data_IF_845791179366
#
_entry.id   IF_845791179366
#
_cell.length_a   1.000
_cell.length_b   1.000
_cell.length_c   1.000
_cell.angle_alpha   90.00
_cell.angle_beta   90.00
_cell.angle_gamma   90.00
#
_symmetry.space_group_name_H-M   'P 1'
#
loop_
_entity.id
_entity.type
_entity.pdbx_description
1 polymer ?
#
# COMPACT_ATOMS: atom_id res chain seq x y z
N UNK A 1 12.11 11.44 18.18
CA UNK A 1 10.73 11.01 17.55
C UNK A 1 10.94 10.02 16.60
N UNK A 2 10.19 8.56 16.78
CA UNK A 2 10.29 7.95 15.77
C UNK A 2 9.96 8.47 14.51
N UNK A 3 10.87 8.18 13.37
CA UNK A 3 10.58 7.99 11.93
C UNK A 3 9.66 7.24 11.48
N UNK A 4 7.69 7.40 11.80
CA UNK A 4 7.03 6.72 11.00
C UNK A 4 6.80 6.81 9.96
N UNK A 5 7.75 7.13 8.69
CA UNK A 5 7.60 6.32 7.34
C UNK A 5 7.02 5.56 7.04
N UNK A 6 6.02 5.59 6.07
CA UNK A 6 5.21 3.82 5.44
C UNK A 6 3.81 3.73 6.34
N UNK A 7 3.20 4.26 7.31
CA UNK A 7 1.60 4.74 7.77
C UNK A 7 0.80 5.08 6.46
N UNK A 8 -0.20 4.27 6.16
CA UNK A 8 -0.80 4.88 5.21
C UNK A 8 -2.08 5.89 5.81
N UNK A 9 -2.04 7.12 5.25
CA UNK A 9 -3.65 7.63 4.98
C UNK A 9 -4.33 6.81 4.34
N UNK A 10 -5.12 6.73 4.65
CA UNK A 10 -6.15 6.37 3.66
C UNK A 10 -6.77 6.83 2.88
N UNK A 11 -7.85 6.34 1.37
CA UNK A 11 -8.31 7.22 0.54
C UNK A 11 -9.31 7.89 1.42
N UNK A 12 -10.10 7.33 2.39
CA UNK A 12 -11.46 7.83 3.22
C UNK A 12 -10.79 9.62 3.16
N UNK A 13 -9.71 9.61 3.62
CA UNK A 13 -9.45 11.11 4.03
C UNK A 13 -9.88 11.82 2.84
N UNK A 14 -9.48 11.78 1.79
CA UNK A 14 -9.43 12.01 0.45
C UNK A 14 -10.90 12.30 0.08
N UNK A 15 -11.62 10.84 0.43
CA UNK A 15 -12.91 10.87 -0.22
C UNK A 15 -14.23 11.87 0.61
N UNK A 16 -13.77 12.05 1.28
CA UNK A 16 -14.20 12.75 2.89
C UNK A 16 -14.29 14.47 2.21
N UNK A 17 -13.22 14.91 1.63
CA UNK A 17 -12.98 15.97 1.17
C UNK A 17 -11.74 16.68 1.13
N UNK A 18 -10.40 15.83 1.75
CA UNK A 18 -9.43 16.59 1.79
C UNK A 18 -8.28 16.76 0.56
N UNK A 19 -7.86 17.75 1.02
CA UNK A 19 -7.44 18.64 -0.30
C UNK A 19 -5.91 18.29 -0.02
N UNK A 20 -5.18 17.75 -1.42
CA UNK A 20 -4.11 17.86 -1.39
C UNK A 20 -3.38 19.23 -2.01
N UNK A 21 -2.08 20.10 -1.28
CA UNK A 21 -1.67 21.43 -1.01
C UNK A 21 -0.17 21.15 -1.08
N UNK A 22 0.68 22.00 -2.03
CA UNK A 22 2.14 21.74 -1.81
C UNK A 22 2.16 22.70 -0.89
N UNK A 23 4.06 23.36 -0.81
CA UNK A 23 4.60 23.91 0.20
C UNK A 23 3.52 25.69 0.40
N UNK A 24 3.49 26.34 -0.88
CA UNK A 24 2.69 26.97 -0.63
C UNK A 24 0.89 27.17 -0.17
N UNK A 25 0.61 26.28 0.20
CA UNK A 25 -0.62 26.30 0.57
C UNK A 25 -1.56 26.16 -0.48
N UNK A 26 -1.11 25.74 -1.82
CA UNK A 26 -2.03 25.48 -3.13
C UNK A 26 -2.26 24.43 -3.77
N UNK A 27 -3.64 24.32 -3.92
CA UNK A 27 -4.20 23.05 -4.75
C UNK A 27 -3.76 22.50 -5.50
N UNK A 28 -2.76 21.81 -5.76
CA UNK A 28 -1.72 21.78 -6.92
C UNK A 28 -2.46 20.66 -8.04
N UNK A 29 -3.29 20.11 -7.70
CA UNK A 29 -3.77 19.17 -8.72
C UNK A 29 -4.56 19.38 -9.79
N UNK A 30 -5.20 20.53 -9.42
CA UNK A 30 -5.89 21.50 -10.87
C UNK A 30 -5.18 21.64 -11.88
N UNK A 31 -3.73 21.68 -11.83
CA UNK A 31 -2.62 22.10 -12.86
C UNK A 31 -2.32 21.20 -13.55
N UNK A 32 -2.91 19.90 -13.17
CA UNK A 32 -2.49 18.78 -13.63
C UNK A 32 -3.72 17.58 -14.48
N UNK A 33 -4.38 18.67 -14.63
CA UNK A 33 -5.98 18.04 -15.41
C UNK A 33 -6.67 17.18 -14.88
N UNK A 34 -6.61 17.02 -13.40
CA UNK A 34 -7.84 16.15 -12.81
C UNK A 34 -8.91 16.90 -12.22
N UNK A 35 -9.16 17.83 -12.71
CA UNK A 35 -10.27 18.61 -12.88
C UNK A 35 -10.31 19.61 -12.13
N UNK A 36 -11.55 20.72 -11.93
CA UNK A 36 -11.62 22.06 -10.78
C UNK A 36 -11.56 21.59 -9.85
N UNK A 37 -11.15 22.30 -8.42
CA UNK A 37 -11.57 22.03 -7.15
C UNK A 37 -12.97 22.61 -6.79
N UNK A 38 -13.68 21.49 -6.11
CA UNK A 38 -15.17 20.98 -5.97
C UNK A 38 -15.29 21.48 -4.68
N UNK A 39 -16.86 21.81 -3.88
CA UNK A 39 -17.26 21.73 -3.11
C UNK A 39 -17.51 20.67 -2.24
N UNK A 40 -17.24 20.38 -0.93
CA UNK A 40 -17.25 18.99 -0.27
C UNK A 40 -19.25 19.11 -0.11
N UNK A 41 -19.28 17.85 0.17
CA UNK A 41 -18.46 16.27 0.00
C UNK A 41 -18.95 16.50 -1.57
N UNK A 42 -18.25 15.81 -2.19
CA UNK A 42 -18.15 15.29 -3.52
C UNK A 42 -17.68 14.06 -3.86
N UNK A 43 -18.33 13.28 -5.03
CA UNK A 43 -17.86 12.14 -5.10
C UNK A 43 -17.01 11.67 -6.45
N UNK A 44 -16.81 13.14 -6.90
CA UNK A 44 -15.36 12.80 -7.77
C UNK A 44 -14.69 14.41 -7.45
N UNK A 45 -13.72 14.32 -6.32
CA UNK A 45 -12.83 15.14 -6.77
C UNK A 45 -11.75 14.94 -7.01
N UNK A 46 -10.52 15.90 -7.37
CA UNK A 46 -9.42 15.75 -8.12
C UNK A 46 -8.45 14.83 -7.53
N UNK A 47 -8.54 14.46 -6.16
CA UNK A 47 -7.89 14.06 -4.98
C UNK A 47 -8.51 12.50 -5.09
N UNK A 48 -9.22 12.32 -6.01
CA UNK A 48 -9.90 11.07 -6.03
C UNK A 48 -9.84 10.60 -7.76
N UNK A 49 -8.92 11.28 -8.46
CA UNK A 49 -8.31 11.06 -9.50
C UNK A 49 -7.78 9.84 -9.69
N UNK A 50 -7.05 9.53 -11.03
CA UNK A 50 -6.14 7.96 -11.07
C UNK A 50 -4.77 8.51 -10.01
N UNK A 51 -4.67 6.90 -9.19
CA UNK A 51 -3.24 7.18 -8.33
C UNK A 51 -2.17 7.57 -8.91
N UNK A 52 -2.34 7.09 -10.05
CA UNK A 52 -0.61 7.38 -10.73
C UNK A 52 -0.32 8.40 -11.52
N UNK A 53 -1.58 9.37 -11.82
CA UNK A 53 -1.60 10.50 -12.24
C UNK A 53 -1.41 11.43 -10.71
N UNK A 54 -2.06 11.17 -9.70
CA UNK A 54 -1.80 11.84 -8.63
C UNK A 54 -0.58 11.68 -8.16
N UNK A 55 0.20 10.20 -8.31
CA UNK A 55 1.77 10.44 -7.42
C UNK A 55 2.57 11.01 -8.99
N UNK A 56 2.46 10.92 -10.12
CA UNK A 56 3.10 11.79 -11.40
C UNK A 56 2.97 12.95 -10.96
N UNK A 57 1.94 14.14 -10.68
CA UNK A 57 1.75 15.20 -10.06
C UNK A 57 2.60 15.55 -9.40
N UNK A 58 2.73 14.97 -8.03
CA UNK A 58 3.54 14.89 -6.86
C UNK A 58 4.91 15.18 -7.18
N UNK A 59 5.72 13.83 -8.21
CA UNK A 59 6.67 14.77 -8.71
C UNK A 59 7.24 15.46 -9.39
N UNK A 60 6.32 15.99 -10.24
CA UNK A 60 6.51 17.28 -11.12
C UNK A 60 6.27 18.18 -9.87
N UNK A 61 5.58 18.33 -9.10
CA UNK A 61 5.88 19.29 -7.73
C UNK A 61 7.26 19.36 -7.24
N UNK A 62 7.78 18.00 -6.71
CA UNK A 62 8.98 18.03 -6.49
C UNK A 62 9.93 18.55 -7.21
N UNK A 63 10.05 18.66 -8.56
CA UNK A 63 10.53 19.06 -10.04
C UNK A 63 10.37 20.29 -9.92
N UNK A 64 9.65 20.92 -9.35
CA UNK A 64 9.20 21.95 -9.65
C UNK A 64 9.93 22.97 -8.28
N UNK A 65 10.41 22.21 -7.19
CA UNK A 65 10.80 22.67 -5.95
C UNK A 65 9.38 23.50 -5.12
N UNK A 66 7.99 22.56 -5.46
CA UNK A 66 6.96 23.29 -4.82
C UNK A 66 6.57 22.53 -3.81
N UNK A 67 7.40 21.17 -3.40
CA UNK A 67 7.44 20.38 -2.11
C UNK A 67 8.15 20.59 -0.97
N UNK A 68 7.79 20.19 0.75
CA UNK A 68 8.47 20.56 2.00
C UNK A 68 9.10 19.65 1.86
N UNK A 69 10.76 19.83 2.07
CA UNK A 69 11.91 19.01 2.35
C UNK A 69 11.55 18.26 3.76
N UNK A 70 11.19 16.95 4.35
CA UNK A 70 11.03 16.52 5.27
C UNK A 70 12.58 15.50 5.43
N UNK A 71 12.72 14.90 6.37
CA UNK A 71 13.60 14.05 7.35
C UNK A 71 13.59 12.64 6.58
N UNK A 72 12.75 12.48 5.48
CA UNK A 72 12.61 10.86 5.28
C UNK A 72 11.90 11.32 3.44
N UNK A 73 12.74 12.67 3.06
CA UNK A 73 12.31 13.11 1.44
C UNK A 73 11.23 14.03 1.53
N UNK A 74 10.83 14.59 0.06
CA UNK A 74 9.94 15.43 0.06
C UNK A 74 8.25 14.39 0.19
N UNK A 75 7.47 15.95 1.02
CA UNK A 75 6.36 15.89 0.87
C UNK A 75 5.51 17.47 0.39
N UNK A 76 4.20 16.93 0.43
CA UNK A 76 3.12 17.57 0.27
C UNK A 76 2.16 17.47 1.59
N UNK A 77 0.96 18.31 1.53
CA UNK A 77 0.09 18.75 2.50
C UNK A 77 -1.44 17.97 2.29
N UNK A 78 -1.55 17.03 3.24
CA UNK A 78 -3.10 16.94 3.17
C UNK A 78 -3.90 18.17 4.40
N UNK A 79 -4.31 18.60 3.15
CA UNK A 79 -5.32 19.59 4.69
C UNK A 79 -6.75 18.87 4.62
N UNK A 80 -6.97 18.73 5.92
CA UNK A 80 -8.56 18.57 6.63
C UNK A 80 -9.29 19.40 7.31
N UNK A 81 -8.77 20.46 7.75
CA UNK A 81 -8.90 21.57 9.11
C UNK A 81 -10.39 22.29 8.36
N UNK A 82 -10.60 22.26 7.06
CA UNK A 82 -11.99 23.06 6.71
C UNK A 82 -13.12 21.76 6.66
N UNK A 83 -12.65 20.69 7.15
CA UNK A 83 -14.13 19.53 7.41
C UNK A 83 -14.46 19.74 8.66
N UNK A 84 -13.60 20.74 9.96
CA UNK A 84 -14.10 20.30 11.11
C UNK A 84 -13.83 19.04 12.17
N UNK A 85 -13.78 19.79 13.79
CA UNK A 85 -14.01 18.22 14.37
C UNK A 85 -15.04 17.16 14.25
N UNK A 86 -16.16 18.13 14.61
CA UNK A 86 -17.57 17.15 14.34
C UNK A 86 -17.23 15.85 12.64
N UNK A 87 -16.50 16.41 12.00
CA UNK A 87 -17.48 15.81 10.65
C UNK A 87 -15.55 14.11 10.56
N UNK A 88 -14.50 15.20 11.44
CA UNK A 88 -13.24 14.04 11.29
C UNK A 88 -13.91 12.96 12.17
N UNK A 89 -14.30 13.42 13.17
CA UNK A 89 -14.87 11.96 14.19
C UNK A 89 -15.86 11.13 14.08
N UNK A 90 -16.73 11.49 13.18
CA UNK A 90 -17.65 10.84 12.63
C UNK A 90 -17.50 9.85 11.35
N UNK A 91 -16.39 10.51 10.41
CA UNK A 91 -16.06 9.79 9.03
C UNK A 91 -15.09 9.30 9.21
N UNK A 92 -14.24 9.64 10.05
CA UNK A 92 -12.32 9.56 9.08
C UNK A 92 -11.71 9.11 11.21
N UNK A 93 -12.28 8.55 12.23
CA UNK A 93 -11.54 8.65 13.41
C UNK A 93 -10.07 8.18 13.51
N UNK A 94 -9.93 7.00 12.63
CA UNK A 94 -8.98 6.61 12.51
C UNK A 94 -7.66 7.30 11.95
N UNK A 95 -8.31 8.17 10.94
CA UNK A 95 -7.10 9.00 10.73
C UNK A 95 -6.43 10.30 11.73
N UNK A 96 -7.19 10.94 12.43
CA UNK A 96 -7.12 11.49 13.61
C UNK A 96 -5.98 11.01 14.50
N UNK A 97 -6.68 9.59 14.47
CA UNK A 97 -5.68 8.75 15.59
C UNK A 97 -4.40 8.49 15.41
N UNK A 98 -4.56 7.78 14.32
CA UNK A 98 -2.83 8.09 13.55
C UNK A 98 -2.02 8.82 13.48
N UNK A 99 -2.61 9.83 13.24
CA UNK A 99 -1.56 11.21 13.49
C UNK A 99 -1.65 12.04 14.55
N UNK A 100 -2.39 11.44 15.57
CA UNK A 100 -1.97 11.84 16.99
C UNK A 100 -0.94 11.18 17.46
N UNK A 101 -1.37 9.85 17.05
CA UNK A 101 -0.42 8.89 17.81
C UNK A 101 1.25 8.70 17.37
N UNK A 102 1.36 8.79 16.05
CA UNK A 102 2.41 8.78 15.45
C UNK A 102 3.35 9.66 15.03
N UNK A 103 2.45 11.03 14.97
CA UNK A 103 2.64 12.44 14.30
C UNK A 103 3.06 13.51 15.04
N UNK A 104 2.06 12.83 16.69
CA UNK A 104 1.72 14.66 17.65
C UNK A 104 1.10 15.53 16.54
N UNK A 105 0.04 15.45 15.38
CA UNK A 105 -0.88 15.83 14.65
C UNK A 105 -1.99 16.33 14.96
N UNK A 106 -2.71 16.72 15.19
CA UNK A 106 -4.29 16.57 15.16
C UNK A 106 -4.74 17.53 13.86
N UNK A 107 -5.22 16.47 13.38
CA UNK A 107 -5.77 17.37 11.71
C UNK A 107 -6.89 18.27 11.54
N UNK A 108 -7.73 18.25 12.69
CA UNK A 108 -8.55 19.49 13.13
C UNK A 108 -7.84 20.66 12.81
N UNK A 109 -6.68 20.65 13.13
CA UNK A 109 -5.85 22.21 13.41
C UNK A 109 -4.49 22.46 12.50
N UNK A 110 -4.18 20.85 12.14
CA UNK A 110 -2.77 21.09 11.30
C UNK A 110 -3.07 19.85 10.60
N UNK A 111 -2.46 20.47 9.23
CA UNK A 111 -2.09 19.76 8.41
C UNK A 111 -1.25 18.72 8.00
N UNK A 112 -1.67 17.71 7.10
CA UNK A 112 -0.92 16.21 7.46
C UNK A 112 0.38 16.33 6.20
N UNK A 113 1.62 16.02 6.89
CA UNK A 113 2.25 15.80 5.81
C UNK A 113 2.57 14.17 5.25
N UNK A 114 1.90 14.38 3.92
CA UNK A 114 2.03 12.89 3.36
C UNK A 114 2.90 12.63 2.00
N UNK A 115 3.06 11.64 1.02
CA UNK A 115 3.97 11.23 -0.17
C UNK A 115 3.21 10.25 -0.70
N UNK A 116 3.61 10.78 -1.77
CA UNK A 116 3.11 8.56 -2.65
C UNK A 116 4.01 7.72 -2.09
N UNK A 117 3.52 6.69 -2.09
CA UNK A 117 4.14 5.52 -1.53
C UNK A 117 3.85 3.89 -2.28
N UNK A 118 4.72 3.25 -2.46
CA UNK A 118 4.25 1.66 -3.20
C UNK A 118 3.81 0.70 -2.36
N UNK A 119 2.00 0.96 -2.85
CA UNK A 119 1.30 0.21 -1.57
C UNK A 119 1.07 -1.22 -2.15
N UNK A 120 0.90 -1.57 -3.29
CA UNK A 120 0.21 -2.87 -3.83
C UNK A 120 0.76 -3.11 -5.32
N UNK A 121 1.15 -4.15 -4.87
CA UNK A 121 1.70 -5.36 -6.64
C UNK A 121 0.84 -5.31 -7.58
N UNK A 122 0.45 -4.37 -8.79
CA UNK A 122 -0.41 -5.07 -10.05
C UNK A 122 0.48 -6.58 -10.60
N UNK A 123 -0.38 -6.96 -11.10
CA UNK A 123 0.28 -8.51 -11.99
C UNK A 123 0.50 -9.78 -10.91
N UNK A 124 1.80 -10.42 -10.88
CA UNK A 124 2.36 -10.97 -10.20
C UNK A 124 2.37 -12.44 -10.59
N UNK A 125 2.07 -13.51 -10.14
CA UNK A 125 2.26 -14.93 -10.86
C UNK A 125 0.97 -15.21 -10.90
N UNK A 126 0.76 -15.78 -12.47
CA UNK A 126 -0.18 -15.83 -13.11
C UNK A 126 -0.89 -17.22 -13.03
N UNK A 127 -2.00 -16.97 -12.45
CA UNK A 127 -3.29 -18.28 -12.26
C UNK A 127 -4.47 -18.31 -12.63
N UNK A 128 -5.09 -19.50 -12.98
CA UNK A 128 -6.92 -19.69 -13.55
C UNK A 128 -7.56 -19.04 -11.95
N UNK A 129 -8.86 -19.14 -12.15
CA UNK A 129 -9.66 -18.71 -11.06
C UNK A 129 -9.79 -19.67 -9.67
N UNK A 130 -9.39 -20.58 -9.74
CA UNK A 130 -8.76 -21.59 -8.80
C UNK A 130 -7.69 -22.00 -8.10
N UNK A 131 -6.48 -20.48 -8.46
CA UNK A 131 -5.22 -20.22 -8.14
C UNK A 131 -4.05 -21.72 -8.48
N UNK A 132 -4.57 -22.08 -9.41
CA UNK A 132 -3.90 -23.03 -10.01
C UNK A 132 -2.67 -22.03 -11.28
N UNK A 133 -1.20 -22.39 -10.78
CA UNK A 133 -0.54 -21.42 -11.83
C UNK A 133 -0.21 -22.89 -12.71
N UNK A 134 0.98 -22.51 -13.82
CA UNK A 134 1.00 -23.44 -14.75
C UNK A 134 2.45 -24.35 -14.45
N UNK A 135 2.38 -24.47 -13.15
CA UNK A 135 3.52 -25.15 -12.90
C UNK A 135 2.72 -26.14 -11.91
N UNK A 136 2.53 -27.62 -12.15
CA UNK A 136 2.03 -27.92 -11.36
C UNK A 136 1.79 -28.18 -10.13
N UNK A 137 1.15 -28.38 -9.33
CA UNK A 137 1.15 -27.97 -7.16
C UNK A 137 1.52 -27.18 -6.80
N UNK A 138 1.74 -25.98 -8.09
CA UNK A 138 2.01 -24.35 -6.91
C UNK A 138 0.41 -23.72 -7.25
N UNK A 139 0.18 -23.00 -6.20
CA UNK A 139 -0.98 -22.42 -6.31
C UNK A 139 -0.79 -21.08 -5.51
N UNK A 140 -1.32 -19.74 -6.28
CA UNK A 140 -1.48 -18.90 -5.32
C UNK A 140 -2.77 -17.91 -5.29
N UNK A 141 -2.82 -16.48 -4.58
CA UNK A 141 -4.20 -16.18 -4.20
C UNK A 141 -3.43 -14.85 -3.58
N UNK A 142 -4.48 -13.95 -3.47
CA UNK A 142 -3.83 -12.67 -3.35
C UNK A 142 -3.25 -11.45 -3.78
N UNK A 143 -2.54 -10.41 -3.48
CA UNK A 143 -1.57 -9.72 -3.68
C UNK A 143 -0.24 -10.39 -4.50
N UNK A 144 0.21 -11.52 -4.63
CA UNK A 144 1.19 -12.62 -5.50
C UNK A 144 0.59 -13.15 -6.48
N UNK A 145 -0.86 -13.22 -6.35
CA UNK A 145 -1.61 -13.69 -7.76
C UNK A 145 -1.68 -12.84 -8.46
N UNK A 146 -1.91 -13.08 -10.30
CA UNK A 146 -2.85 -12.25 -11.16
C UNK A 146 -3.54 -13.36 -11.51
N UNK A 147 -5.15 -13.19 -11.39
CA UNK A 147 -6.04 -13.66 -11.73
C UNK A 147 -7.09 -12.54 -12.70
N UNK A 148 -6.09 -11.66 -13.06
CA UNK A 148 -6.39 -10.37 -13.97
C UNK A 148 -7.37 -9.74 -13.73
N UNK A 149 -7.96 -9.70 -12.40
CA UNK A 149 -9.04 -8.87 -12.21
C UNK A 149 -9.21 -7.59 -12.03
N UNK A 150 -7.60 -7.21 -11.66
CA UNK A 150 -7.54 -5.79 -11.32
C UNK A 150 -6.69 -5.30 -12.75
N UNK A 151 -6.66 -5.66 -13.75
CA UNK A 151 -5.22 -5.03 -14.54
C UNK A 151 -4.83 -4.09 -13.97
N UNK A 152 -4.52 -2.97 -14.59
CA UNK A 152 -3.20 -2.22 -14.33
C UNK A 152 -3.43 -1.36 -13.04
N UNK A 153 -4.69 -1.38 -12.81
CA UNK A 153 -4.92 -0.22 -11.03
C UNK A 153 -5.94 -0.75 -10.25
N UNK A 154 -5.84 -1.29 -9.55
CA UNK A 154 -7.04 -1.67 -8.41
C UNK A 154 -7.60 -1.08 -8.31
N UNK A 155 -8.85 -0.89 -8.05
CA UNK A 155 -10.09 -0.37 -7.05
C UNK A 155 -9.64 -0.24 -6.06
N UNK A 156 -10.39 0.93 -5.21
CA UNK A 156 -10.35 0.65 -3.88
C UNK A 156 -11.01 -0.47 -2.72
N UNK A 157 -10.43 -0.93 -2.13
CA UNK A 157 -10.66 -2.15 -1.32
C UNK A 157 -10.82 -3.54 -1.79
N UNK A 158 -10.63 -3.06 -2.97
CA UNK A 158 -11.12 -4.78 -3.87
C UNK A 158 -10.30 -5.77 -3.60
N UNK A 159 -8.73 -5.23 -2.72
CA UNK A 159 -7.56 -6.58 -2.86
C UNK A 159 -8.29 -7.06 -1.55
N UNK A 160 -9.14 -6.38 -0.91
CA UNK A 160 -9.87 -7.79 0.77
C UNK A 160 -10.66 -8.23 0.16
N UNK A 161 -11.48 -8.05 -1.25
CA UNK A 161 -12.63 -9.05 -2.11
C UNK A 161 -11.87 -10.29 -2.68
N UNK A 162 -10.76 -9.91 -3.31
CA UNK A 162 -9.81 -11.05 -3.93
C UNK A 162 -9.42 -11.57 -2.85
N UNK A 163 -8.82 -11.48 -2.30
CA UNK A 163 -8.56 -12.32 -0.69
C UNK A 163 -8.87 -13.18 -0.39
N UNK A 164 -10.56 -12.91 -0.02
CA UNK A 164 -11.47 -13.84 0.51
C UNK A 164 -12.13 -14.56 -0.50
N UNK A 165 -12.18 -14.43 -1.71
CA UNK A 165 -13.11 -14.85 -2.49
C UNK A 165 -11.56 -16.12 -3.12
N UNK A 166 -10.47 -15.86 -3.83
CA UNK A 166 -9.73 -16.71 -4.71
C UNK A 166 -8.83 -17.17 -3.55
N UNK A 167 -8.63 -16.78 -2.30
CA UNK A 167 -7.64 -17.17 -1.01
C UNK A 167 -8.63 -18.90 -0.77
N UNK A 168 -10.16 -18.41 -0.91
CA UNK A 168 -10.71 -19.71 -0.17
C UNK A 168 -10.51 -21.12 -1.61
N UNK A 169 -10.79 -20.52 -2.60
CA UNK A 169 -10.75 -21.25 -3.90
C UNK A 169 -9.34 -21.95 -4.55
N UNK A 170 -8.66 -21.07 -4.21
CA UNK A 170 -7.06 -21.89 -4.17
C UNK A 170 -6.64 -22.67 -3.05
N UNK A 171 -7.52 -22.65 -1.90
CA UNK A 171 -7.48 -23.27 -1.15
C UNK A 171 -8.07 -24.63 -1.10
N UNK A 172 -8.99 -24.85 -1.58
CA UNK A 172 -10.32 -25.80 -2.08
C UNK A 172 -9.20 -26.61 -2.80
N UNK A 173 -8.82 -25.92 -3.95
CA UNK A 173 -8.21 -26.69 -5.21
C UNK A 173 -6.59 -27.08 -5.23
N UNK A 174 -5.74 -26.53 -4.01
CA UNK A 174 -4.79 -26.86 -3.06
C UNK A 174 -5.10 -28.16 -2.48
N UNK A 175 -5.99 -28.48 -1.83
CA UNK A 175 -6.35 -29.37 -0.91
C UNK A 175 -6.81 -30.38 -1.54
N UNK A 176 -7.55 -30.27 -2.91
CA UNK A 176 -8.24 -31.64 -3.45
C UNK A 176 -6.78 -31.99 -4.49
N UNK A 177 -5.81 -31.22 -4.75
CA UNK A 177 -5.02 -31.80 -5.46
C UNK A 177 -3.61 -32.43 -4.59
N UNK A 178 -3.34 -31.62 -3.32
CA UNK A 178 -2.61 -32.88 -1.99
C UNK A 178 -3.40 -34.43 -1.69
N UNK A 179 -4.40 -34.48 -2.09
CA UNK A 179 -5.43 -35.79 -1.68
C UNK A 179 -5.26 -36.68 -2.32
N UNK A 180 -4.99 -36.37 -3.49
CA UNK A 180 -4.44 -37.11 -4.75
C UNK A 180 -2.96 -37.68 -5.18
N UNK A 181 -2.12 -37.19 -4.09
CA UNK A 181 -0.90 -36.99 -4.80
C UNK A 181 -0.25 -38.22 -3.32
N UNK A 182 0.92 -38.76 -4.04
CA UNK A 182 1.40 -39.67 -3.04
C UNK A 182 2.51 -38.72 -2.08
N UNK A 183 2.83 -39.63 -1.32
CA UNK A 183 3.59 -38.83 -0.03
C UNK A 183 5.39 -38.46 -0.81
N UNK A 184 5.64 -37.53 -0.64
CA UNK A 184 7.28 -37.35 -1.23
C UNK A 184 8.18 -38.20 -0.81
N UNK A 185 9.11 -38.08 -2.05
CA UNK A 185 10.14 -39.36 -1.92
C UNK A 185 11.07 -38.68 -0.59
N UNK A 186 12.06 -39.45 0.30
CA UNK A 186 12.77 -38.95 0.78
C UNK A 186 13.86 -38.20 0.28
N UNK A 187 14.43 -38.28 -1.24
CA UNK A 187 15.09 -37.38 -2.04
C UNK A 187 14.43 -36.21 -2.05
N UNK A 188 13.26 -35.77 -2.14
CA UNK A 188 13.19 -34.42 -2.25
C UNK A 188 12.85 -33.92 -0.99
N UNK A 189 12.47 -34.46 0.09
CA UNK A 189 12.40 -34.01 1.41
C UNK A 189 13.80 -33.81 2.00
N UNK A 190 15.07 -34.69 1.47
CA UNK A 190 16.33 -34.23 2.03
C UNK A 190 17.00 -32.73 0.87
N UNK A 191 16.41 -32.28 -0.58
CA UNK A 191 16.75 -31.20 -0.74
C UNK A 191 16.14 -29.65 -0.25
N UNK A 192 14.53 -30.24 0.09
CA UNK A 192 14.14 -29.40 0.72
C UNK A 192 14.47 -29.13 2.59
N UNK A 193 14.88 -30.01 3.18
CA UNK A 193 16.23 -29.63 4.37
C UNK A 193 17.35 -29.33 3.90
N UNK A 194 17.55 -29.54 3.02
CA UNK A 194 18.88 -28.62 2.33
C UNK A 194 19.01 -27.72 2.15
N UNK A 195 17.98 -26.76 1.52
CA UNK A 195 17.88 -25.71 0.62
C UNK A 195 17.15 -24.35 2.27
N UNK A 196 16.50 -25.18 3.15
CA UNK A 196 15.98 -24.43 4.36
C UNK A 196 17.15 -24.67 5.41
N UNK A 197 17.98 -25.51 5.62
CA UNK A 197 19.65 -24.95 6.01
C UNK A 197 20.37 -23.55 5.21
N UNK A 198 20.49 -24.14 4.24
CA UNK A 198 21.11 -22.43 3.31
C UNK A 198 20.44 -21.44 3.54
N UNK A 199 18.73 -21.54 3.59
CA UNK A 199 18.53 -19.91 3.58
C UNK A 199 19.17 -19.71 5.39
N UNK A 200 18.81 -20.38 6.16
CA UNK A 200 18.95 -20.30 7.52
C UNK A 200 20.09 -19.75 8.12
N UNK A 201 21.37 -20.42 7.21
CA UNK A 201 22.66 -20.08 6.81
C UNK A 201 22.77 -18.43 6.76
N UNK A 202 22.25 -18.16 5.63
CA UNK A 202 22.41 -16.93 5.03
C UNK A 202 22.11 -15.63 6.29
N UNK A 203 20.53 -16.44 6.73
CA UNK A 203 20.12 -15.43 7.23
C UNK A 203 20.85 -14.48 8.58
N UNK A 204 21.23 -15.86 9.33
CA UNK A 204 22.48 -15.88 10.54
C UNK A 204 23.46 -15.43 9.96
N UNK A 205 24.25 -15.14 8.85
CA UNK A 205 25.56 -14.29 8.45
C UNK A 205 24.89 -13.21 8.75
N UNK A 206 23.88 -12.72 8.17
CA UNK A 206 23.35 -10.87 7.28
C UNK A 206 23.08 -10.77 8.97
N UNK A 207 22.32 -11.41 9.76
CA UNK A 207 22.26 -11.04 11.22
C UNK A 207 23.34 -10.89 12.10
N UNK A 208 24.33 -11.60 11.79
CA UNK A 208 25.74 -10.88 12.53
C UNK A 208 26.48 -10.12 12.10
N UNK A 209 26.59 -9.30 10.68
CA UNK A 209 27.10 -8.64 10.04
C UNK A 209 26.49 -7.44 10.06
N UNK A 210 25.15 -7.24 10.58
CA UNK A 210 24.33 -5.94 11.12
C UNK A 210 24.61 -5.52 12.76
N UNK A 211 24.80 -6.71 13.38
CA UNK A 211 25.52 -6.50 14.79
C UNK A 211 26.08 -6.36 14.83
N UNK A 212 27.78 -6.92 14.30
CA UNK A 212 28.89 -5.99 14.12
C UNK A 212 29.22 -4.56 14.12
N UNK A 213 28.07 -4.12 12.83
CA UNK A 213 28.31 -2.82 12.24
C UNK A 213 28.08 -1.78 13.78
N UNK A 214 27.02 -2.20 14.34
CA UNK A 214 26.34 -1.17 15.43
C UNK A 214 27.54 -1.70 16.31
N UNK A 215 28.21 -2.47 16.84
CA UNK A 215 29.06 -1.78 17.82
C UNK A 215 30.89 -0.89 17.40
N UNK A 216 31.06 -0.18 16.34
CA UNK A 216 31.91 0.42 15.56
C UNK A 216 31.23 1.82 15.25
#
# INVERSE_FOLDING_TARGET
>A
GLPFTGILITEAARSEGGYLVNKDGYRYLQDYDLGKPQPEPVLRSMELGPRDRLSQAFIKEQQKGRTIEGPHGHVVNLDLRHLGEKKIDAKIPFVRELCLKYQNIDPVREMIPVRPVIHYAMGGVHTDNDGATPIEGLFAAGEVACVSINGANRLGSNSLSELLVFGVRAGHAAASFASDQKAPSNHVMAQANDERRRLEERYKSEADRTDRSKRR
#
